data_IF_660242353757
#
_entry.id   IF_660242353757
#
_cell.length_a   1.000
_cell.length_b   1.000
_cell.length_c   1.000
_cell.angle_alpha   90.00
_cell.angle_beta   90.00
_cell.angle_gamma   90.00
#
_symmetry.space_group_name_H-M   'P 1'
#
loop_
_entity.id
_entity.type
_entity.pdbx_description
1 polymer ?
#
# COMPACT_ATOMS: atom_id res chain seq x y z
N UNK A 1 -12.66 -11.78 -29.65
CA UNK A 1 -12.32 -10.73 -29.26
C UNK A 1 -11.12 -11.40 -27.90
N UNK A 2 -9.61 -11.19 -28.11
CA UNK A 2 -8.65 -11.50 -26.92
C UNK A 2 -8.24 -10.22 -26.35
N UNK A 3 -7.62 -10.24 -24.86
CA UNK A 3 -7.38 -9.62 -24.19
C UNK A 3 -6.00 -10.04 -23.51
N UNK A 4 -4.66 -9.15 -23.30
CA UNK A 4 -3.70 -9.74 -21.94
C UNK A 4 -3.19 -8.78 -21.41
N UNK A 5 -2.78 -9.23 -20.49
CA UNK A 5 -1.85 -8.25 -19.43
C UNK A 5 -1.18 -7.37 -19.58
N UNK A 6 0.05 -7.79 -20.76
CA UNK A 6 0.87 -7.22 -21.25
C UNK A 6 1.07 -6.34 -22.35
N UNK A 7 1.42 -5.65 -22.89
CA UNK A 7 1.67 -4.95 -24.57
C UNK A 7 2.49 -6.20 -24.88
N UNK A 8 3.99 -6.36 -24.13
CA UNK A 8 4.58 -7.60 -25.09
C UNK A 8 4.25 -8.52 -25.42
N UNK A 9 3.17 -9.35 -24.15
CA UNK A 9 2.19 -10.72 -24.91
C UNK A 9 0.65 -10.46 -26.19
N UNK A 10 0.29 -9.18 -25.88
CA UNK A 10 -0.24 -8.56 -27.14
C UNK A 10 0.38 -8.67 -28.32
N UNK A 11 1.42 -8.16 -28.76
CA UNK A 11 2.73 -7.96 -29.73
C UNK A 11 2.68 -9.18 -30.14
N UNK A 12 3.25 -10.45 -28.95
CA UNK A 12 3.74 -11.64 -29.35
C UNK A 12 2.58 -12.45 -30.10
N UNK A 13 1.36 -12.70 -29.19
CA UNK A 13 -0.05 -12.64 -29.75
C UNK A 13 -0.12 -12.63 -31.29
N UNK A 14 0.03 -10.97 -31.39
CA UNK A 14 0.01 -10.66 -32.61
C UNK A 14 0.59 -11.37 -33.96
N UNK A 15 1.80 -11.30 -33.52
CA UNK A 15 2.88 -11.97 -34.16
C UNK A 15 2.65 -13.51 -34.65
N UNK A 16 2.28 -14.34 -33.49
CA UNK A 16 2.05 -15.86 -33.56
C UNK A 16 0.87 -16.04 -34.87
N UNK A 17 -0.28 -15.05 -33.70
CA UNK A 17 -1.45 -15.34 -35.28
C UNK A 17 -1.15 -15.25 -36.26
N UNK A 18 -0.78 -14.38 -36.81
CA UNK A 18 -0.13 -13.75 -37.96
C UNK A 18 0.19 -14.51 -38.84
N UNK A 19 1.65 -15.12 -38.15
CA UNK A 19 2.45 -16.12 -38.68
C UNK A 19 1.82 -17.06 -39.20
N UNK A 20 0.69 -17.66 -38.66
CA UNK A 20 -0.25 -18.62 -38.67
C UNK A 20 -1.12 -18.75 -39.56
N UNK A 21 -1.40 -17.84 -39.59
CA UNK A 21 -2.54 -17.71 -40.79
C UNK A 21 -1.73 -17.47 -42.20
N UNK A 22 -0.48 -16.86 -42.02
CA UNK A 22 0.25 -16.84 -43.33
C UNK A 22 0.62 -18.52 -43.71
N UNK A 23 0.96 -19.54 -42.44
CA UNK A 23 1.59 -20.58 -42.95
C UNK A 23 0.11 -21.44 -43.06
N UNK A 24 -1.15 -21.39 -43.23
CA UNK A 24 -2.53 -21.93 -43.91
C UNK A 24 -2.55 -21.34 -44.70
N UNK A 25 -2.32 -20.11 -45.48
CA UNK A 25 -2.29 -19.61 -46.85
C UNK A 25 -1.42 -20.20 -47.43
N UNK A 26 -0.05 -20.55 -47.05
CA UNK A 26 0.69 -21.14 -48.30
C UNK A 26 0.55 -22.07 -48.54
N UNK A 27 0.28 -23.33 -47.31
CA UNK A 27 -0.27 -24.48 -47.98
C UNK A 27 -1.21 -24.65 -48.98
N UNK A 28 -1.96 -23.77 -48.91
CA UNK A 28 -3.47 -23.44 -49.71
C UNK A 28 -2.95 -22.90 -51.27
N UNK A 29 -1.64 -22.38 -50.89
CA UNK A 29 -1.39 -21.77 -52.36
C UNK A 29 -0.60 -22.54 -53.35
N UNK A 30 0.32 -23.40 -52.48
CA UNK A 30 1.55 -23.97 -53.01
C UNK A 30 1.20 -24.89 -54.04
N UNK A 31 2.26 -24.64 -55.12
CA UNK A 31 1.87 -25.19 -56.57
C UNK A 31 1.33 -26.97 -56.39
N UNK A 32 1.98 -27.34 -55.31
CA UNK A 32 1.78 -29.01 -55.30
C UNK A 32 0.66 -29.38 -55.03
N UNK A 33 -0.01 -28.23 -53.71
CA UNK A 33 -1.01 -28.79 -53.58
C UNK A 33 -2.25 -27.83 -54.60
N UNK A 34 -1.70 -27.36 -55.49
CA UNK A 34 -2.76 -26.97 -56.75
C UNK A 34 -3.08 -27.86 -57.45
N UNK A 35 -2.27 -28.56 -57.87
CA UNK A 35 -2.80 -29.92 -58.98
C UNK A 35 -2.79 -30.94 -58.83
N UNK A 36 -3.39 -31.29 -57.42
CA UNK A 36 -4.24 -32.26 -56.87
C UNK A 36 -5.94 -31.95 -56.93
N UNK A 37 -6.67 -33.52 -57.67
CA UNK A 37 -7.85 -33.17 -57.28
C UNK A 37 -8.50 -33.05 -56.19
N UNK A 38 -9.59 -33.22 -55.76
CA UNK A 38 -10.10 -33.06 -54.31
C UNK A 38 -10.06 -34.47 -53.88
N UNK A 39 -10.33 -35.54 -53.95
CA UNK A 39 -10.04 -36.95 -53.51
C UNK A 39 -8.49 -37.58 -53.62
N UNK A 40 -7.51 -36.30 -53.58
CA UNK A 40 -6.25 -36.95 -53.21
C UNK A 40 -5.34 -35.62 -52.42
N UNK A 41 -6.47 -34.25 -52.05
CA UNK A 41 -6.17 -32.89 -51.86
C UNK A 41 -5.87 -33.46 -50.29
N UNK A 42 -6.67 -33.90 -49.57
CA UNK A 42 -6.63 -34.37 -48.06
C UNK A 42 -4.93 -35.25 -47.37
N UNK A 43 -4.17 -35.89 -48.42
CA UNK A 43 -3.27 -36.55 -48.42
C UNK A 43 -1.78 -35.62 -48.83
N UNK A 44 -2.11 -35.46 -49.86
CA UNK A 44 -1.28 -34.02 -49.69
C UNK A 44 -0.97 -33.11 -49.00
N UNK A 45 -2.17 -32.48 -48.35
CA UNK A 45 -1.90 -31.77 -47.24
C UNK A 45 -0.93 -31.94 -46.28
N UNK A 46 -1.25 -33.19 -46.16
CA UNK A 46 -0.75 -34.10 -45.07
C UNK A 46 0.44 -34.47 -45.04
N UNK A 47 1.04 -34.76 -46.19
CA UNK A 47 2.16 -35.05 -47.00
C UNK A 47 2.74 -33.37 -47.44
N UNK A 48 2.85 -32.41 -47.22
CA UNK A 48 3.00 -30.96 -47.88
C UNK A 48 3.53 -30.60 -46.19
N UNK A 49 2.55 -30.65 -45.03
CA UNK A 49 2.68 -30.16 -43.69
C UNK A 49 3.95 -31.46 -42.76
N UNK A 50 3.77 -32.91 -43.38
CA UNK A 50 5.20 -33.05 -42.79
C UNK A 50 6.53 -32.62 -43.10
N UNK A 51 6.33 -32.25 -44.34
CA UNK A 51 7.41 -31.75 -44.95
C UNK A 51 7.84 -30.27 -44.24
N UNK A 52 7.15 -29.20 -44.44
CA UNK A 52 7.45 -27.84 -44.17
C UNK A 52 6.95 -27.37 -42.75
N UNK A 53 6.22 -28.60 -42.38
CA UNK A 53 5.86 -27.71 -40.61
C UNK A 53 6.11 -29.06 -39.88
N UNK A 54 7.23 -29.34 -40.18
CA UNK A 54 8.06 -30.26 -39.13
C UNK A 54 7.01 -30.87 -37.38
N UNK A 55 6.62 -31.77 -37.59
CA UNK A 55 5.90 -31.71 -35.87
C UNK A 55 4.48 -30.67 -35.13
N UNK A 56 3.97 -29.86 -36.35
CA UNK A 56 2.82 -29.41 -36.29
C UNK A 56 1.87 -30.63 -36.61
N UNK A 57 1.25 -30.87 -35.64
CA UNK A 57 -0.25 -32.30 -35.76
C UNK A 57 -1.66 -31.31 -36.06
N UNK A 58 -2.02 -29.94 -35.34
CA UNK A 58 -2.83 -29.16 -35.37
C UNK A 58 -3.10 -28.29 -37.04
N UNK A 59 -1.81 -28.04 -37.40
CA UNK A 59 -1.89 -27.44 -38.98
C UNK A 59 -2.84 -28.39 -40.03
N UNK A 60 -2.46 -29.60 -39.58
CA UNK A 60 -2.88 -30.67 -41.20
C UNK A 60 -4.25 -30.97 -40.87
N UNK A 61 -4.90 -31.24 -39.51
CA UNK A 61 -6.03 -31.49 -38.66
C UNK A 61 -7.06 -30.47 -38.90
N UNK A 62 -6.76 -28.98 -39.05
CA UNK A 62 -7.64 -27.64 -39.04
C UNK A 62 -7.60 -27.83 -40.58
N UNK A 63 -7.02 -27.96 -41.51
CA UNK A 63 -7.54 -27.83 -43.11
C UNK A 63 -7.80 -29.07 -43.08
N UNK A 64 -8.00 -30.05 -43.03
CA UNK A 64 -8.87 -31.34 -43.04
C UNK A 64 -10.68 -30.91 -42.97
N UNK A 65 -10.39 -30.31 -41.40
CA UNK A 65 -11.71 -29.98 -41.28
C UNK A 65 -12.37 -28.55 -41.62
N UNK A 66 -11.53 -27.86 -42.41
CA UNK A 66 -12.33 -26.47 -43.42
C UNK A 66 -12.45 -26.99 -44.68
N UNK A 67 -11.29 -27.97 -45.21
CA UNK A 67 -11.99 -28.12 -46.40
C UNK A 67 -12.80 -29.08 -46.47
N UNK A 68 -13.31 -29.89 -45.36
CA UNK A 68 -14.92 -30.49 -45.54
C UNK A 68 -15.95 -29.96 -45.61
N UNK A 69 -15.64 -28.18 -44.92
CA UNK A 69 -16.52 -27.45 -44.74
C UNK A 69 -17.07 -26.25 -46.05
N UNK A 70 -16.04 -26.31 -46.43
CA UNK A 70 -15.42 -24.70 -47.57
C UNK A 70 -14.52 -25.07 -48.63
N UNK A 71 -14.76 -24.97 -49.88
CA UNK A 71 -14.20 -25.43 -51.00
C UNK A 71 -12.50 -24.12 -51.05
N UNK A 72 -11.31 -24.83 -51.20
CA UNK A 72 -10.16 -24.34 -51.55
C UNK A 72 -10.26 -22.89 -51.37
N UNK A 73 -10.77 -22.59 -52.70
CA UNK A 73 -10.74 -21.11 -53.14
C UNK A 73 -11.28 -20.33 -52.09
N UNK A 74 -12.35 -20.87 -51.57
CA UNK A 74 -13.15 -19.65 -50.62
C UNK A 74 -12.59 -19.42 -49.45
N UNK A 75 -11.81 -20.47 -49.16
CA UNK A 75 -10.68 -20.10 -47.60
C UNK A 75 -9.67 -19.68 -47.99
N UNK A 76 -8.99 -19.57 -49.52
CA UNK A 76 -7.74 -18.81 -49.58
C UNK A 76 -8.51 -17.05 -49.87
N UNK A 77 -9.59 -16.68 -50.08
CA UNK A 77 -10.42 -15.37 -50.11
C UNK A 77 -10.50 -15.25 -49.01
N UNK A 78 -10.78 -16.13 -47.98
CA UNK A 78 -11.41 -15.52 -46.60
C UNK A 78 -10.14 -15.00 -45.80
N UNK A 79 -9.08 -16.09 -46.18
CA UNK A 79 -7.55 -15.63 -44.89
C UNK A 79 -7.00 -14.64 -45.64
N UNK A 80 -7.19 -14.32 -47.04
CA UNK A 80 -6.41 -13.00 -47.46
C UNK A 80 -7.21 -12.04 -47.24
N UNK A 81 -8.52 -11.85 -46.89
CA UNK A 81 -9.07 -10.63 -46.39
C UNK A 81 -8.74 -10.86 -44.53
N UNK A 82 -8.56 -11.95 -44.05
CA UNK A 82 -8.46 -12.04 -42.61
C UNK A 82 -6.90 -11.60 -42.15
N UNK A 83 -5.87 -11.56 -42.90
CA UNK A 83 -4.72 -11.52 -42.89
C UNK A 83 -4.31 -9.55 -43.23
N UNK A 84 -5.41 -9.72 -44.21
CA UNK A 84 -4.97 -8.03 -44.75
C UNK A 84 -5.66 -7.11 -43.65
N UNK A 85 -6.73 -7.02 -43.01
CA UNK A 85 -7.56 -6.95 -41.70
C UNK A 85 -6.99 -7.36 -40.43
N UNK A 86 -5.71 -7.85 -40.48
CA UNK A 86 -5.35 -8.54 -39.49
C UNK A 86 -4.65 -7.56 -38.59
N UNK A 87 -4.54 -6.62 -38.68
CA UNK A 87 -3.53 -5.17 -37.92
C UNK A 87 -5.31 -4.73 -36.60
N UNK A 88 -6.17 -4.73 -37.55
CA UNK A 88 -7.52 -4.44 -37.26
C UNK A 88 -8.20 -5.57 -36.05
N UNK A 89 -7.74 -6.41 -36.08
CA UNK A 89 -7.89 -7.74 -35.01
C UNK A 89 -7.99 -6.83 -33.49
N UNK A 90 -9.28 -7.59 -33.42
CA UNK A 90 -9.53 -6.94 -31.29
C UNK A 90 -8.89 -8.22 -30.35
N UNK A 91 -7.54 -7.41 -30.54
CA UNK A 91 -6.21 -8.17 -29.78
C UNK A 91 -5.71 -7.02 -28.97
N UNK A 92 -6.22 -6.89 -27.97
CA UNK A 92 -5.54 -5.58 -27.06
C UNK A 92 -4.91 -5.88 -25.50
N UNK A 93 -4.73 -5.27 -24.67
CA UNK A 93 -4.39 -5.24 -23.48
C UNK A 93 -5.50 -4.96 -22.86
N UNK A 94 -5.67 -5.28 -21.34
CA UNK A 94 -7.14 -5.14 -20.50
C UNK A 94 -6.69 -3.43 -20.88
N UNK A 95 -5.99 -2.79 -20.67
CA UNK A 95 -5.90 -1.01 -20.09
C UNK A 95 -6.22 -0.61 -21.57
N UNK A 96 -6.02 -1.19 -23.08
CA UNK A 96 -6.15 -0.72 -24.09
C UNK A 96 -7.67 -1.51 -24.81
N UNK A 97 -8.84 -2.46 -24.21
CA UNK A 97 -9.89 -2.40 -24.31
C UNK A 97 -10.69 -1.80 -23.71
N UNK A 98 -10.15 -1.17 -22.27
CA UNK A 98 -11.39 -0.12 -21.33
C UNK A 98 -11.12 1.20 -22.28
N UNK A 99 -10.31 1.44 -22.76
CA UNK A 99 -9.74 2.93 -23.15
C UNK A 99 -11.20 3.24 -24.12
N UNK A 100 -11.04 1.62 -25.08
CA UNK A 100 -11.40 1.64 -26.67
C UNK A 100 -12.91 1.67 -25.85
N UNK A 101 -13.42 1.35 -24.75
CA UNK A 101 -14.89 0.92 -24.39
C UNK A 101 -15.09 2.50 -23.75
N UNK A 102 -14.37 2.96 -23.31
CA UNK A 102 -14.39 4.73 -22.57
C UNK A 102 -14.57 5.59 -24.25
N UNK A 103 -14.47 5.41 -24.87
CA UNK A 103 -13.73 6.02 -26.59
C UNK A 103 -15.29 5.90 -26.78
N UNK A 104 -15.53 4.52 -27.67
CA UNK A 104 -16.60 4.22 -28.68
C UNK A 104 -17.73 4.67 -27.70
N UNK A 105 -18.10 4.76 -26.33
CA UNK A 105 -19.56 4.59 -25.29
C UNK A 105 -19.13 5.83 -24.84
N UNK A 106 -18.25 6.60 -25.00
CA UNK A 106 -18.08 7.87 -24.02
C UNK A 106 -19.52 8.72 -23.44
N UNK A 107 -20.41 8.47 -24.36
CA UNK A 107 -21.82 9.05 -23.95
C UNK A 107 -22.18 8.40 -22.64
N UNK A 108 -22.21 6.98 -23.04
CA UNK A 108 -23.26 6.09 -21.97
C UNK A 108 -22.25 6.11 -20.88
N UNK A 109 -20.96 6.10 -21.25
CA UNK A 109 -19.95 6.06 -19.82
C UNK A 109 -19.57 7.38 -18.95
N UNK A 110 -20.50 8.76 -19.34
CA UNK A 110 -20.35 9.65 -19.02
C UNK A 110 -18.85 10.45 -19.21
N UNK A 111 -17.92 9.96 -20.11
CA UNK A 111 -16.60 9.90 -20.25
C UNK A 111 -16.04 11.11 -21.07
N UNK A 112 -15.44 12.23 -21.02
CA UNK A 112 -14.95 13.18 -22.33
C UNK A 112 -14.31 12.45 -23.06
N UNK A 113 -14.48 12.83 -24.50
CA UNK A 113 -14.30 12.61 -25.65
C UNK A 113 -12.56 12.42 -25.54
N UNK A 114 -11.80 13.33 -24.72
CA UNK A 114 -10.82 13.39 -25.28
C UNK A 114 -10.20 13.12 -23.96
N UNK A 115 -9.81 11.86 -23.40
CA UNK A 115 -8.46 11.47 -22.47
C UNK A 115 -7.40 11.16 -22.57
N UNK A 116 -6.75 12.12 -21.86
CA UNK A 116 -4.95 11.86 -21.80
C UNK A 116 -4.69 11.25 -20.79
N UNK A 117 -4.25 10.39 -20.97
CA UNK A 117 -3.30 8.81 -19.68
C UNK A 117 -2.03 9.79 -19.60
N UNK A 118 -2.11 10.44 -18.59
CA UNK A 118 -1.00 10.98 -18.16
C UNK A 118 -0.03 9.99 -17.40
N UNK A 119 1.21 9.92 -17.60
CA UNK A 119 1.97 9.26 -16.63
C UNK A 119 2.03 9.16 -15.30
N UNK A 120 2.36 10.66 -15.12
CA UNK A 120 2.99 11.14 -14.19
C UNK A 120 2.02 11.60 -13.36
N UNK A 121 1.87 10.59 -11.87
CA UNK A 121 1.43 10.57 -10.46
C UNK A 121 2.08 11.12 -9.94
N UNK A 122 3.78 11.78 -10.37
CA UNK A 122 4.58 12.04 -9.40
C UNK A 122 4.04 13.42 -8.29
N UNK A 123 3.45 14.30 -9.24
CA UNK A 123 3.34 15.70 -9.03
C UNK A 123 1.72 16.31 -8.56
N UNK A 124 0.96 15.66 -9.06
CA UNK A 124 -0.76 15.72 -9.22
C UNK A 124 -1.29 16.24 -7.44
N UNK A 125 -0.34 14.88 -6.99
CA UNK A 125 -0.95 14.29 -5.27
C UNK A 125 -0.38 15.88 -4.58
N UNK A 126 0.67 16.18 -4.96
CA UNK A 126 1.56 17.12 -3.76
C UNK A 126 0.68 18.15 -4.13
N UNK A 127 -0.29 19.29 -4.78
CA UNK A 127 -1.17 20.19 -4.34
C UNK A 127 -2.26 20.41 -3.52
N UNK A 128 -3.08 18.76 -3.49
CA UNK A 128 -3.83 18.39 -2.35
C UNK A 128 -3.35 18.34 -1.20
N UNK A 129 -2.42 17.75 -1.08
CA UNK A 129 -1.32 17.21 0.11
C UNK A 129 -1.18 18.53 0.70
N UNK A 130 -0.23 19.74 -0.01
CA UNK A 130 -0.02 21.45 0.41
C UNK A 130 -1.04 21.97 0.70
N UNK A 131 -2.61 22.15 -0.12
CA UNK A 131 -3.97 22.32 0.42
C UNK A 131 -4.54 21.95 1.54
N UNK A 132 -4.07 20.70 2.22
CA UNK A 132 -4.79 20.23 3.51
C UNK A 132 -3.87 20.87 4.30
N UNK A 133 -2.50 21.29 4.22
CA UNK A 133 -1.60 21.92 5.44
C UNK A 133 -2.32 23.26 5.73
N UNK A 134 -2.64 23.76 4.77
CA UNK A 134 -2.88 25.64 4.58
C UNK A 134 -4.07 25.18 5.08
N UNK A 135 -5.34 24.61 4.80
CA UNK A 135 -6.40 24.73 5.59
C UNK A 135 -6.59 23.97 6.79
N UNK A 136 -5.94 22.90 7.35
CA UNK A 136 -6.02 22.11 7.94
C UNK A 136 -5.10 22.39 9.27
N UNK A 137 -3.99 22.44 8.65
CA UNK A 137 -3.11 22.35 9.68
C UNK A 137 -2.01 23.82 10.33
N UNK A 138 -2.11 24.62 9.31
CA UNK A 138 -1.79 25.82 9.61
C UNK A 138 -2.46 26.76 10.87
N UNK A 139 -3.95 27.07 10.55
CA UNK A 139 -4.84 27.43 11.15
C UNK A 139 -5.18 26.87 12.64
N UNK A 140 -4.86 25.41 12.80
CA UNK A 140 -4.93 25.09 14.61
C UNK A 140 -3.57 24.50 15.12
N UNK A 141 -3.60 25.20 15.71
CA UNK A 141 -2.52 25.68 16.96
C UNK A 141 -2.02 24.04 17.37
N UNK A 142 -2.48 22.91 17.57
CA UNK A 142 -2.46 21.80 17.82
C UNK A 142 -1.73 20.83 17.16
N UNK A 143 -2.24 21.07 15.57
CA UNK A 143 -2.35 20.49 14.67
C UNK A 143 -0.56 20.86 14.01
N UNK A 144 -0.52 21.94 14.04
CA UNK A 144 0.60 23.41 13.83
C UNK A 144 2.08 22.60 14.43
N UNK A 145 1.87 22.92 15.85
CA UNK A 145 2.62 22.44 16.67
C UNK A 145 3.47 20.81 16.98
N UNK A 146 2.19 19.49 16.67
CA UNK A 146 2.44 18.43 16.31
C UNK A 146 3.09 18.24 15.18
N UNK A 147 2.82 19.23 13.76
CA UNK A 147 3.29 18.52 12.65
C UNK A 147 4.74 19.21 12.70
N UNK A 148 5.29 20.46 13.11
CA UNK A 148 6.55 21.08 13.55
C UNK A 148 7.35 20.06 14.66
N UNK A 149 6.92 19.46 15.36
CA UNK A 149 7.93 18.57 16.83
C UNK A 149 7.58 17.12 15.93
N UNK A 150 7.32 16.82 14.98
CA UNK A 150 7.37 15.88 14.23
C UNK A 150 8.07 15.91 12.97
N UNK A 151 8.31 17.18 12.53
CA UNK A 151 9.30 17.34 11.31
C UNK A 151 8.03 17.03 10.06
N UNK A 152 6.73 16.91 10.37
CA UNK A 152 6.10 16.72 8.91
C UNK A 152 6.02 18.00 8.07
N UNK A 153 6.32 17.60 7.12
CA UNK A 153 5.72 18.58 5.80
C UNK A 153 5.07 17.54 4.48
N UNK A 154 3.93 18.67 4.09
CA UNK A 154 3.26 17.89 2.91
C UNK A 154 3.95 16.74 2.32
N UNK A 155 5.21 17.25 1.89
CA UNK A 155 5.91 15.85 1.11
C UNK A 155 6.00 14.24 1.61
N UNK A 156 6.57 14.66 3.33
CA UNK A 156 6.99 13.28 3.81
C UNK A 156 5.62 12.99 4.18
N UNK A 157 4.33 13.25 4.33
CA UNK A 157 3.84 12.44 4.77
C UNK A 157 2.62 11.84 3.43
N UNK A 158 2.85 12.62 2.08
CA UNK A 158 1.93 12.23 1.47
C UNK A 158 3.19 11.03 0.81
N UNK A 159 4.15 10.98 1.18
CA UNK A 159 5.50 9.84 0.55
C UNK A 159 4.96 8.44 1.72
N UNK A 160 4.23 8.31 2.84
CA UNK A 160 3.72 7.62 3.51
C UNK A 160 2.27 7.15 3.17
N UNK A 161 2.15 7.82 3.15
CA UNK A 161 0.41 7.48 2.41
C UNK A 161 0.25 6.90 1.21
N UNK A 162 1.12 7.41 0.17
CA UNK A 162 1.09 7.22 -1.29
C UNK A 162 1.06 5.96 -1.70
N UNK A 163 1.32 4.75 -0.98
CA UNK A 163 1.18 3.17 -1.51
C UNK A 163 -0.73 2.61 -0.88
N UNK A 164 -1.41 3.55 -0.02
CA UNK A 164 -2.23 3.48 0.12
C UNK A 164 -3.39 3.96 -0.60
N UNK A 165 -3.15 4.81 -1.07
CA UNK A 165 -4.34 5.64 -2.05
C UNK A 165 -4.45 4.70 -3.02
N UNK A 166 -3.62 4.04 -3.66
CA UNK A 166 -4.04 3.27 -4.73
C UNK A 166 -5.20 1.87 -4.16
N UNK A 167 -5.72 1.68 -3.06
CA UNK A 167 -6.02 0.77 -2.36
C UNK A 167 -7.88 0.75 -2.15
N UNK A 168 -8.66 0.76 -3.03
CA UNK A 168 -10.16 1.06 -3.35
C UNK A 168 -10.64 1.18 -2.20
N UNK A 169 -10.37 -0.63 -1.57
CA UNK A 169 -10.46 -1.28 -0.18
C UNK A 169 -10.03 -1.29 0.99
N UNK A 170 -8.73 -0.51 0.55
CA UNK A 170 -8.77 -0.06 2.15
C UNK A 170 -9.57 0.38 2.93
N UNK A 171 -10.09 -0.25 4.43
CA UNK A 171 -10.73 0.65 5.43
C UNK A 171 -10.00 1.11 6.35
N UNK A 172 -10.20 2.67 6.56
CA UNK A 172 -9.22 3.68 6.88
C UNK A 172 -9.72 3.10 8.50
N UNK A 173 -9.40 2.94 9.52
CA UNK A 173 -9.61 2.91 10.81
C UNK A 173 -8.88 4.48 11.89
N UNK A 174 -9.85 5.14 11.54
CA UNK A 174 -9.72 6.53 12.58
C UNK A 174 -9.17 5.74 14.21
N UNK A 175 -8.46 6.77 14.35
CA UNK A 175 -7.76 6.67 16.13
C UNK A 175 -9.34 6.83 16.74
N UNK A 176 -9.98 6.56 18.14
CA UNK A 176 -10.63 6.30 18.61
C UNK A 176 -10.65 8.26 19.81
N UNK A 177 -9.69 8.40 20.12
CA UNK A 177 -9.40 9.46 20.39
C UNK A 177 -8.91 10.86 19.29
N UNK A 178 -9.93 11.77 19.65
CA UNK A 178 -9.51 12.98 19.24
C UNK A 178 -8.46 13.37 20.19
N UNK A 179 -7.49 14.50 19.42
CA UNK A 179 -6.14 14.85 19.76
C UNK A 179 -6.66 15.50 20.27
N UNK A 180 -7.80 17.23 20.59
CA UNK A 180 -8.16 17.80 21.46
C UNK A 180 -8.31 17.29 22.53
N UNK A 181 -9.64 16.30 22.61
CA UNK A 181 -9.88 15.34 23.92
C UNK A 181 -8.51 14.75 24.67
N UNK A 182 -7.70 13.84 23.69
CA UNK A 182 -6.31 13.92 24.45
C UNK A 182 -5.49 14.44 24.74
N UNK A 183 -5.51 15.66 24.18
CA UNK A 183 -4.47 16.85 25.34
C UNK A 183 -5.12 17.39 26.49
N UNK A 184 -6.28 17.67 26.25
CA UNK A 184 -7.38 17.80 27.67
C UNK A 184 -7.35 16.69 28.62
N UNK A 185 -7.07 15.79 28.06
CA UNK A 185 -7.33 14.61 29.20
C UNK A 185 -5.66 14.80 29.82
N UNK A 186 -4.29 14.85 28.71
CA UNK A 186 -3.49 14.81 29.24
C UNK A 186 -3.07 15.66 30.22
N UNK A 187 -3.97 17.28 30.10
CA UNK A 187 -3.51 18.42 30.88
C UNK A 187 -4.24 17.94 32.12
N UNK A 188 -5.26 17.13 32.47
CA UNK A 188 -5.96 17.34 33.73
C UNK A 188 -5.19 16.43 34.46
N UNK A 189 -4.50 15.43 33.83
CA UNK A 189 -3.93 14.17 34.54
C UNK A 189 -2.63 14.81 34.89
N UNK A 190 -2.01 15.71 34.52
CA UNK A 190 -0.71 16.88 34.67
C UNK A 190 -0.79 17.65 35.63
N UNK A 191 -2.07 18.14 36.00
CA UNK A 191 -2.96 19.00 37.05
C UNK A 191 -2.56 18.27 38.37
N UNK A 192 -3.44 16.98 37.98
CA UNK A 192 -3.35 16.00 39.16
C UNK A 192 -1.71 15.80 39.77
N UNK A 193 -0.76 15.61 38.81
CA UNK A 193 0.59 15.50 38.63
C UNK A 193 1.16 16.39 39.56
N UNK A 194 1.27 17.90 39.44
CA UNK A 194 1.48 18.96 39.83
C UNK A 194 1.27 18.86 41.17
N UNK A 195 0.33 18.90 41.63
CA UNK A 195 -0.41 18.72 43.30
C UNK A 195 0.17 17.64 43.86
N UNK A 196 0.49 16.42 43.23
CA UNK A 196 1.23 15.54 44.02
C UNK A 196 2.59 15.62 44.20
N UNK A 197 3.28 15.84 43.47
CA UNK A 197 4.61 16.17 43.07
C UNK A 197 5.67 16.16 43.81
N UNK A 198 5.14 17.12 44.40
CA UNK A 198 6.51 17.76 45.81
C UNK A 198 6.12 16.51 47.01
N UNK A 199 4.80 15.42 47.47
CA UNK A 199 4.77 14.55 48.26
C UNK A 199 5.17 13.46 47.18
N UNK A 200 5.27 12.93 45.68
CA UNK A 200 5.97 12.05 45.59
C UNK A 200 6.99 11.71 45.40
N UNK A 201 7.88 13.33 45.34
CA UNK A 201 9.13 13.83 45.03
C UNK A 201 9.80 13.00 46.57
N UNK A 202 9.07 13.40 47.69
CA UNK A 202 9.85 13.29 49.08
C UNK A 202 9.49 11.66 49.45
N UNK A 203 8.42 11.04 48.75
CA UNK A 203 8.08 9.84 48.92
C UNK A 203 9.00 8.87 48.48
N UNK A 204 9.94 9.19 46.93
CA UNK A 204 10.53 8.80 46.63
C UNK A 204 12.01 8.49 47.03
N UNK A 205 12.48 9.81 47.25
CA UNK A 205 13.70 9.83 48.00
C UNK A 205 13.90 9.29 49.22
N UNK A 206 12.74 9.10 50.22
CA UNK A 206 12.48 8.36 51.54
C UNK A 206 12.89 7.00 50.90
N UNK A 207 12.33 6.27 50.00
CA UNK A 207 12.81 4.83 49.56
C UNK A 207 14.27 4.87 49.11
N UNK A 208 14.68 5.86 48.30
CA UNK A 208 15.60 5.67 47.40
C UNK A 208 17.10 5.04 48.01
N UNK A 209 17.40 5.49 49.37
CA UNK A 209 18.58 3.91 50.21
C UNK A 209 18.54 2.53 49.46
N UNK A 210 16.88 2.36 49.85
CA UNK A 210 16.79 0.55 49.75
C UNK A 210 16.61 0.16 47.69
N UNK A 211 16.64 1.23 47.23
CA UNK A 211 16.34 1.02 45.57
C UNK A 211 17.98 0.69 44.79
N UNK A 212 18.02 -0.12 43.85
CA UNK A 212 19.14 -0.55 43.29
C UNK A 212 19.66 0.89 42.83
N UNK A 213 20.67 1.14 43.14
CA UNK A 213 21.34 2.82 42.57
C UNK A 213 21.57 2.60 40.82
N UNK A 214 21.95 1.17 40.58
CA UNK A 214 22.46 1.23 39.27
C UNK A 214 21.14 1.51 38.30
N UNK A 215 20.17 1.21 38.79
CA UNK A 215 18.36 1.70 38.00
C UNK A 215 17.95 2.92 38.72
N UNK A 216 18.21 2.93 39.65
CA UNK A 216 17.46 4.31 40.33
C UNK A 216 18.59 5.12 40.73
N UNK A 217 19.66 5.86 39.76
CA UNK A 217 20.92 6.85 40.17
C UNK A 217 20.32 8.12 40.48
N UNK A 218 21.33 8.47 41.66
CA UNK A 218 20.75 10.01 42.44
C UNK A 218 20.92 10.86 41.26
N UNK A 219 21.11 10.87 40.41
CA UNK A 219 21.93 12.29 39.19
C UNK A 219 20.34 12.40 38.14
N UNK A 220 19.91 11.10 37.60
CA UNK A 220 18.92 11.01 37.16
C UNK A 220 17.85 11.23 37.47
N UNK A 221 17.32 10.46 38.37
CA UNK A 221 16.05 10.70 38.89
C UNK A 221 16.09 12.31 39.78
N UNK A 222 17.06 12.87 40.26
CA UNK A 222 17.15 14.49 40.55
C UNK A 222 17.12 15.19 39.30
N UNK A 223 17.67 15.21 38.26
CA UNK A 223 17.16 15.53 36.66
C UNK A 223 15.51 15.99 36.50
N UNK A 224 15.47 14.22 36.54
CA UNK A 224 13.79 14.30 36.69
C UNK A 224 13.08 15.21 37.41
N UNK A 225 13.27 15.05 38.47
CA UNK A 225 12.07 15.76 38.88
C UNK A 225 12.35 17.39 39.07
N UNK A 226 13.46 17.68 39.43
CA UNK A 226 13.96 18.91 38.79
C UNK A 226 13.33 19.88 37.25
N UNK A 227 13.08 18.78 36.47
CA UNK A 227 12.32 19.17 35.00
C UNK A 227 10.94 19.26 35.23
N UNK A 228 10.46 18.45 36.11
CA UNK A 228 8.97 17.94 36.40
C UNK A 228 8.33 19.56 37.58
N UNK A 229 9.47 19.69 38.44
CA UNK A 229 8.85 20.89 38.85
C UNK A 229 9.16 22.07 38.37
N UNK A 230 10.29 22.02 37.10
CA UNK A 230 10.22 23.65 36.10
C UNK A 230 8.88 23.78 35.97
N UNK A 231 8.49 22.49 34.91
CA UNK A 231 7.69 22.44 34.29
C UNK A 231 5.97 22.67 35.17
N UNK A 232 6.07 22.18 36.27
CA UNK A 232 4.91 22.17 36.81
C UNK A 232 4.59 23.88 37.34
N UNK A 233 6.31 24.41 37.40
CA UNK A 233 5.32 25.63 38.16
C UNK A 233 5.67 27.10 36.59
N UNK A 234 6.22 26.14 35.19
CA UNK A 234 5.20 26.74 34.05
C UNK A 234 4.23 26.63 33.80
N UNK A 235 3.30 25.87 34.33
CA UNK A 235 1.74 24.88 33.85
C UNK A 235 2.47 24.48 32.46
N UNK A 236 3.49 23.98 31.95
CA UNK A 236 2.93 23.25 31.08
C UNK A 236 3.40 22.17 30.96
N UNK A 237 3.12 21.36 30.06
CA UNK A 237 3.08 20.07 29.78
C UNK A 237 4.83 19.29 29.63
N UNK A 238 4.99 18.27 30.37
CA UNK A 238 6.31 17.86 30.07
C UNK A 238 6.94 17.49 28.51
N UNK A 239 7.71 17.47 28.06
CA UNK A 239 7.68 16.57 27.10
C UNK A 239 8.51 15.55 27.28
N UNK A 240 7.70 14.22 27.02
CA UNK A 240 8.02 12.85 27.18
C UNK A 240 8.71 12.63 25.93
N UNK A 241 10.30 12.59 26.16
CA UNK A 241 10.97 11.93 25.22
C UNK A 241 11.28 10.70 25.45
N UNK A 242 11.67 9.83 24.76
CA UNK A 242 11.88 8.26 25.32
C UNK A 242 12.50 7.56 26.47
N UNK A 243 13.54 8.72 26.71
CA UNK A 243 14.21 8.34 28.00
C UNK A 243 13.47 8.99 29.57
N UNK A 244 13.03 9.87 29.12
CA UNK A 244 12.28 10.53 30.47
C UNK A 244 10.47 9.86 30.52
N UNK A 245 10.44 9.59 29.56
CA UNK A 245 8.65 8.23 29.95
C UNK A 245 9.12 6.86 30.07
N UNK A 246 10.70 6.45 29.78
CA UNK A 246 10.92 5.05 30.80
C UNK A 246 11.51 5.44 32.57
N UNK A 247 11.62 6.62 32.63
CA UNK A 247 11.93 6.76 33.92
C UNK A 247 10.84 7.34 34.55
N UNK A 248 9.98 7.24 33.81
CA UNK A 248 8.00 7.75 34.75
C UNK A 248 7.52 6.61 35.35
N UNK A 249 7.63 5.45 33.63
CA UNK A 249 7.54 4.29 34.06
C UNK A 249 8.00 3.77 35.21
N UNK A 250 9.80 3.98 35.59
CA UNK A 250 10.16 3.49 36.87
C UNK A 250 9.87 3.82 37.78
N UNK A 251 8.56 4.95 38.34
CA UNK A 251 8.14 5.78 39.55
C UNK A 251 6.92 5.03 39.86
N UNK A 252 6.29 4.07 38.80
CA UNK A 252 5.21 3.07 38.64
C UNK A 252 5.46 1.82 40.13
N UNK A 253 4.30 1.99 41.19
CA UNK A 253 4.28 0.86 42.49
C UNK A 253 5.09 -0.25 42.59
N UNK A 254 4.76 -1.07 40.94
CA UNK A 254 5.24 -2.42 40.86
C UNK A 254 7.04 -2.27 40.74
N UNK A 255 6.98 -1.32 40.08
CA UNK A 255 8.48 -1.14 39.40
C UNK A 255 9.71 -0.66 40.73
N UNK A 256 9.10 0.09 41.76
CA UNK A 256 9.50 0.50 42.81
C UNK A 256 9.90 -0.97 43.67
N UNK A 257 8.75 -1.60 43.57
CA UNK A 257 8.68 -2.35 44.79
C UNK A 257 9.85 -4.05 43.61
N UNK A 258 9.81 -3.99 42.81
CA UNK A 258 10.81 -4.79 42.07
C UNK A 258 12.51 -4.35 41.93
N UNK A 259 12.38 -2.94 41.84
CA UNK A 259 13.89 -2.32 42.49
C UNK A 259 14.31 -2.47 43.77
N UNK A 260 13.74 -3.02 44.76
CA UNK A 260 14.33 -3.08 46.41
C UNK A 260 15.47 -3.59 46.30
N UNK A 261 16.99 -3.37 46.91
CA UNK A 261 17.47 -4.83 47.08
C UNK A 261 17.15 -5.81 47.77
N UNK A 262 17.80 -7.15 47.56
CA UNK A 262 17.08 -8.58 47.85
C UNK A 262 17.16 -8.80 49.39
N UNK A 263 17.71 -7.81 50.02
CA UNK A 263 18.13 -7.88 51.50
C UNK A 263 16.96 -7.24 52.41
N UNK A 264 16.24 -6.60 51.96
CA UNK A 264 14.64 -5.60 52.32
C UNK A 264 13.73 -5.42 51.82
N UNK A 265 13.11 -6.65 51.51
CA UNK A 265 11.61 -6.81 51.27
C UNK A 265 11.34 -6.89 52.66
N UNK A 266 10.11 -6.54 53.81
CA UNK A 266 9.26 -7.15 53.54
C UNK A 266 7.77 -6.16 53.53
N UNK A 267 6.65 -6.41 52.88
CA UNK A 267 5.32 -5.97 53.19
C UNK A 267 5.07 -4.51 53.92
N UNK A 268 4.23 -4.20 52.81
CA UNK A 268 2.93 -2.86 53.96
C UNK A 268 3.23 -1.86 54.92
N UNK A 269 4.50 -1.49 54.75
CA UNK A 269 4.74 -0.56 56.23
C UNK A 269 5.67 0.92 55.89
N UNK A 270 5.64 1.21 54.56
CA UNK A 270 6.25 2.19 53.95
C UNK A 270 5.52 3.02 53.29
N UNK A 271 4.07 2.74 52.84
CA UNK A 271 3.13 3.49 51.99
C UNK A 271 2.11 3.47 52.53
N UNK A 272 2.06 4.17 53.49
CA UNK A 272 0.09 5.06 53.75
C UNK A 272 -0.35 5.45 52.56
N UNK A 273 -1.24 4.97 51.80
CA UNK A 273 -1.96 5.22 50.25
C UNK A 273 -1.32 5.03 49.33
N UNK A 274 -1.10 4.17 48.99
CA UNK A 274 -0.34 3.41 47.53
C UNK A 274 -1.33 3.02 46.97
N UNK A 275 -2.97 2.89 47.14
CA UNK A 275 -4.02 2.63 46.57
C UNK A 275 -4.45 3.81 45.56
N UNK A 276 -3.58 5.08 45.73
CA UNK A 276 -4.25 6.11 45.39
C UNK A 276 -3.33 6.04 43.92
N UNK A 277 -2.52 5.05 43.46
CA UNK A 277 -1.30 5.31 42.87
C UNK A 277 -1.79 4.67 41.69
N UNK A 278 -2.94 3.83 41.83
CA UNK A 278 -3.89 2.75 40.99
C UNK A 278 -4.93 3.37 40.43
N UNK A 279 -5.24 4.51 41.24
CA UNK A 279 -6.68 4.99 40.65
C UNK A 279 -7.07 6.12 39.56
N UNK A 280 -5.46 6.64 39.71
CA UNK A 280 -5.31 7.71 38.72
C UNK A 280 -4.61 7.50 37.41
N UNK A 281 -5.31 6.51 36.43
CA UNK A 281 -4.62 6.19 35.20
C UNK A 281 -4.07 7.19 34.71
N UNK A 282 -3.21 7.80 34.89
CA UNK A 282 -2.46 9.31 35.16
C UNK A 282 -1.10 9.10 34.61
N UNK A 283 -0.23 7.54 34.07
CA UNK A 283 1.23 7.75 33.40
C UNK A 283 1.14 6.88 32.63
#
# INVERSE_FOLDING_TARGET
MVVTFTKAATAELKTRLRARLDDVLQVLESKEIAELGDDTLSDGIAAYCAEHHEGDTFLPALLEQALQKESRTRLIVRLKAAIGQFDNAAIYTIHGFCQRILRDYAFLCQAPFDVELTEEDGDRLLVPAQDFWRERVSGDPVLAALAFKRKAVPQTVLAQIRAYLSRPYLNFRRPQADLKQAQRDAETSWQTVCRLLPELEAGFWRIHPDLNGNSYRKNSFGNLFKELAQKSAAGQLPCLDKDTHERLLKLSSDKLEAGLKKAKRPMRQYLPNCRNWQTSGAI
#
